data_IF_096126333724
#
_entry.id   IF_096126333724
#
_cell.length_a   1.000
_cell.length_b   1.000
_cell.length_c   1.000
_cell.angle_alpha   90.00
_cell.angle_beta   90.00
_cell.angle_gamma   90.00
#
_symmetry.space_group_name_H-M   'P 1'
#
loop_
_entity.id
_entity.type
_entity.pdbx_description
1 polymer ?
#
# COMPACT_ATOMS: atom_id res chain seq x y z
N UNK A 1 10.78 3.32 3.42
CA UNK A 1 9.16 2.45 3.19
C UNK A 1 8.26 3.40 3.37
N UNK A 2 7.64 4.01 2.44
CA UNK A 2 6.25 5.36 3.01
C UNK A 2 4.75 3.80 3.20
N UNK A 3 4.48 3.80 4.20
CA UNK A 3 2.72 3.50 4.03
C UNK A 3 1.64 4.13 4.36
N UNK A 4 0.44 4.29 3.68
CA UNK A 4 -0.56 4.55 4.17
C UNK A 4 -1.69 4.22 4.83
N UNK A 5 -2.31 4.79 5.92
CA UNK A 5 -3.02 4.44 7.31
C UNK A 5 -4.42 5.40 6.86
N UNK A 6 -5.49 4.69 7.31
CA UNK A 6 -6.94 5.26 6.74
C UNK A 6 -7.25 5.82 8.71
N UNK A 7 -8.28 6.42 8.54
CA UNK A 7 -8.35 6.80 9.55
C UNK A 7 -8.85 5.80 10.78
N UNK A 8 -9.74 4.48 10.50
CA UNK A 8 -9.69 3.67 11.45
C UNK A 8 -7.88 2.79 11.99
N UNK A 9 -7.44 3.51 11.28
CA UNK A 9 -6.04 2.84 11.83
C UNK A 9 -5.36 1.31 10.72
N UNK A 10 -5.72 0.86 9.11
CA UNK A 10 -5.67 -0.01 8.66
C UNK A 10 -4.78 0.56 7.72
N UNK A 11 -3.72 -0.51 7.46
CA UNK A 11 -2.82 -0.24 6.82
C UNK A 11 -2.92 -0.68 5.25
N UNK A 12 -2.29 0.21 3.96
CA UNK A 12 -2.06 0.28 3.17
C UNK A 12 -0.99 0.71 2.29
N UNK A 13 -0.37 -0.08 0.96
CA UNK A 13 0.97 0.09 0.34
C UNK A 13 0.90 1.53 -0.33
N UNK A 14 -0.48 2.40 -0.42
CA UNK A 14 -0.43 3.60 -1.20
C UNK A 14 -1.61 3.98 -0.61
N UNK A 15 -1.82 5.42 -0.70
CA UNK A 15 -3.69 6.03 -0.60
C UNK A 15 -4.51 5.80 -1.79
N UNK A 16 -4.15 5.46 -2.98
CA UNK A 16 -4.56 5.07 -4.24
C UNK A 16 -5.11 3.33 -3.61
N UNK A 17 -4.36 2.16 -3.49
CA UNK A 17 -4.37 1.25 -2.72
C UNK A 17 -5.67 1.76 -1.45
N UNK A 18 -5.62 2.36 -0.77
CA UNK A 18 -6.56 2.79 0.28
C UNK A 18 -8.16 3.36 0.15
N UNK A 19 -8.00 4.49 -1.07
CA UNK A 19 -9.32 4.69 -1.97
C UNK A 19 -9.87 3.29 -2.32
N UNK A 20 -9.41 2.32 -3.11
CA UNK A 20 -9.54 1.07 -3.58
C UNK A 20 -9.89 0.04 -2.99
N UNK A 21 -9.80 0.51 -1.73
CA UNK A 21 -9.80 -1.16 -0.18
C UNK A 21 -8.54 -1.55 -0.49
N UNK A 22 -7.93 -1.97 -1.39
CA UNK A 22 -6.51 -2.53 -1.66
C UNK A 22 -5.98 -3.12 -0.18
N UNK A 23 -5.85 -4.12 0.40
CA UNK A 23 -4.94 -4.11 1.49
C UNK A 23 -3.53 -4.14 1.15
N UNK A 24 -2.73 -3.90 2.38
CA UNK A 24 -1.15 -3.97 2.46
C UNK A 24 -1.00 -5.55 1.70
N UNK A 25 -0.24 -5.29 0.92
CA UNK A 25 0.22 -6.62 0.09
C UNK A 25 -0.27 -7.54 -0.21
N UNK A 26 -1.85 -7.31 -0.33
CA UNK A 26 -2.84 -8.03 -0.93
C UNK A 26 -3.37 -9.36 0.02
N UNK A 27 -3.11 -8.41 0.90
CA UNK A 27 -3.17 -9.61 2.19
C UNK A 27 -5.07 -9.96 2.49
N UNK A 28 -5.02 -11.07 2.73
CA UNK A 28 -6.29 -11.91 2.69
C UNK A 28 -7.41 -10.90 4.07
N UNK A 29 -6.28 -10.42 5.30
CA UNK A 29 -6.94 -9.53 6.04
C UNK A 29 -5.84 -8.16 5.79
N UNK A 30 -7.05 -7.00 6.69
CA UNK A 30 -6.30 -5.82 6.40
C UNK A 30 -5.26 -5.95 7.93
N UNK A 31 -4.43 -5.18 8.00
CA UNK A 31 -4.00 -4.87 8.91
C UNK A 31 -3.97 -3.81 9.88
N UNK A 32 -4.01 -3.73 10.74
CA UNK A 32 -4.32 -2.28 11.30
C UNK A 32 -2.86 -2.14 12.64
N UNK A 33 -2.60 -0.50 12.88
CA UNK A 33 -1.56 -0.18 13.04
C UNK A 33 -0.62 -0.71 14.50
N UNK A 34 -1.89 -0.59 15.42
CA UNK A 34 -1.15 -1.59 16.45
C UNK A 34 -0.71 -3.10 16.42
N UNK A 35 -1.41 -3.56 16.27
CA UNK A 35 -0.98 -4.78 15.66
C UNK A 35 0.19 -4.94 14.77
N UNK A 36 0.92 -3.89 14.71
CA UNK A 36 2.09 -3.88 13.22
C UNK A 36 3.41 -4.14 14.00
N UNK A 37 3.74 -5.21 12.97
CA UNK A 37 5.36 -5.72 13.29
C UNK A 37 6.35 -5.25 12.06
N UNK A 38 6.77 -4.44 12.10
CA UNK A 38 8.23 -3.91 11.22
C UNK A 38 8.65 -4.92 10.53
N UNK A 39 9.08 -6.16 10.89
CA UNK A 39 9.62 -7.35 10.73
C UNK A 39 8.64 -7.77 9.73
N UNK A 40 7.52 -7.78 9.61
CA UNK A 40 5.93 -8.35 8.79
C UNK A 40 6.25 -7.59 7.68
N UNK A 41 6.78 -6.13 7.36
CA UNK A 41 6.34 -5.61 6.34
C UNK A 41 7.74 -5.05 5.65
N UNK A 42 9.09 -5.13 6.01
CA UNK A 42 10.28 -4.59 5.55
C UNK A 42 10.65 -5.55 4.54
N UNK A 43 10.43 -5.47 3.52
CA UNK A 43 11.11 -6.70 2.36
C UNK A 43 9.53 -7.26 1.79
N UNK A 44 8.61 -6.61 1.79
CA UNK A 44 7.26 -7.36 1.50
C UNK A 44 7.07 -6.30 0.06
N UNK A 45 6.68 -7.29 -1.12
CA UNK A 45 5.93 -6.65 -2.55
C UNK A 45 4.81 -6.09 -2.18
N UNK A 46 4.80 -4.54 -2.76
CA UNK A 46 3.33 -4.02 -2.35
C UNK A 46 2.30 -4.45 -3.13
N UNK A 47 1.28 -4.81 -3.14
CA UNK A 47 -0.07 -4.84 -4.08
C UNK A 47 -0.13 -3.56 -5.29
N UNK A 48 0.02 -4.82 -6.70
CA UNK A 48 0.40 -3.76 -7.77
C UNK A 48 -0.87 -3.91 -8.71
N UNK A 49 -1.43 -3.14 -9.23
CA UNK A 49 -2.89 -3.83 -10.52
C UNK A 49 -2.51 -2.57 -11.66
N UNK A 50 -3.38 -2.39 -11.96
CA UNK A 50 -3.16 -1.58 -13.93
C UNK A 50 -3.16 0.02 -12.96
N UNK A 51 -3.70 0.35 -12.66
CA UNK A 51 -3.30 1.85 -11.87
C UNK A 51 -2.13 2.14 -11.21
N UNK A 52 -1.26 1.42 -10.93
CA UNK A 52 0.21 1.32 -10.87
C UNK A 52 0.88 1.62 -11.91
N UNK A 53 0.34 0.80 -12.86
CA UNK A 53 1.41 1.47 -14.35
C UNK A 53 0.81 3.03 -14.72
N UNK A 54 -0.11 3.53 -14.28
CA UNK A 54 -0.36 4.90 -15.01
C UNK A 54 0.31 5.69 -13.74
N UNK A 55 0.69 5.19 -12.06
CA UNK A 55 1.49 6.02 -11.06
C UNK A 55 2.96 6.05 -11.80
N UNK A 56 3.85 4.67 -12.12
CA UNK A 56 5.07 4.78 -12.83
C UNK A 56 5.33 5.66 -14.02
N UNK A 57 4.07 5.92 -14.76
CA UNK A 57 4.10 7.24 -16.40
C UNK A 57 4.31 8.06 -15.71
N UNK A 58 4.50 8.97 -14.32
CA UNK A 58 4.76 10.51 -14.17
C UNK A 58 3.63 11.14 -13.88
N UNK A 59 1.96 10.25 -14.06
CA UNK A 59 1.22 11.20 -14.13
C UNK A 59 0.28 10.73 -12.53
N UNK A 60 0.39 9.42 -12.28
CA UNK A 60 -0.42 9.71 -11.03
C UNK A 60 0.32 9.72 -9.28
N UNK A 61 -0.69 9.44 -8.79
CA UNK A 61 -0.55 10.68 -7.47
C UNK A 61 0.56 10.53 -6.61
N UNK A 62 0.77 9.06 -6.01
CA UNK A 62 1.30 8.61 -4.53
C UNK A 62 2.35 7.57 -4.75
N UNK A 63 2.44 6.63 -5.25
CA UNK A 63 3.40 5.63 -4.98
C UNK A 63 4.24 5.86 -6.01
N UNK A 64 4.63 7.03 -6.38
CA UNK A 64 5.83 7.21 -7.14
C UNK A 64 6.83 5.95 -7.90
N UNK A 65 6.13 5.17 -8.43
CA UNK A 65 6.54 3.92 -9.73
C UNK A 65 7.05 3.05 -8.30
N UNK A 66 7.19 3.12 -7.29
CA UNK A 66 7.72 1.61 -6.34
C UNK A 66 6.75 0.61 -6.68
N UNK A 67 7.74 -0.34 -7.44
CA UNK A 67 6.90 -1.31 -7.78
C UNK A 67 7.99 -2.56 -7.26
N UNK A 68 8.56 -2.85 -6.50
CA UNK A 68 9.05 -3.06 -5.71
C UNK A 68 8.60 -4.20 -4.72
#
# INVERSE_FOLDING_TARGET
TLISIDWEGYLFDCDFNQMLGLPLGDATKKVHMRDLNMDNILGKSIAVRDHCFGCTAGQGSSCSGALQ
#
